data_IF_713168672095
#
_entry.id   IF_713168672095
#
_cell.length_a   1.000
_cell.length_b   1.000
_cell.length_c   1.000
_cell.angle_alpha   90.00
_cell.angle_beta   90.00
_cell.angle_gamma   90.00
#
_symmetry.space_group_name_H-M   'P 1'
#
loop_
_entity.id
_entity.type
_entity.pdbx_description
1 polymer ?
#
# COMPACT_ATOMS: atom_id res chain seq x y z
N UNK A 1 -7.46 3.16 -23.34
CA UNK A 1 -7.11 2.80 -22.14
C UNK A 1 -6.37 3.10 -21.38
N UNK A 2 -6.77 2.81 -19.97
CA UNK A 2 -5.91 3.43 -19.18
C UNK A 2 -5.31 2.26 -18.39
N UNK A 3 -3.62 2.23 -18.25
CA UNK A 3 -3.27 1.33 -18.20
C UNK A 3 -2.69 1.92 -16.28
N UNK A 4 -2.39 0.84 -15.31
CA UNK A 4 -2.39 1.30 -13.96
C UNK A 4 -0.81 0.74 -13.95
N UNK A 5 0.09 0.95 -13.45
CA UNK A 5 1.75 0.87 -13.36
C UNK A 5 1.35 0.62 -11.58
N UNK A 6 1.43 -0.58 -11.03
CA UNK A 6 1.49 -0.92 -9.51
C UNK A 6 2.97 -1.17 -8.67
N UNK A 7 3.35 -0.29 -8.27
CA UNK A 7 4.77 -0.12 -7.11
C UNK A 7 4.26 -1.05 -6.24
N UNK A 8 4.63 -2.29 -6.12
CA UNK A 8 5.32 -3.10 -5.08
C UNK A 8 6.64 -2.61 -4.36
N UNK A 9 6.77 -1.66 -2.91
CA UNK A 9 7.91 -1.31 -2.49
C UNK A 9 8.53 -2.51 -1.51
N UNK A 10 7.40 -4.10 -1.13
CA UNK A 10 8.08 -4.85 -1.08
C UNK A 10 8.28 -4.67 0.78
N UNK A 11 9.96 -4.85 1.07
CA UNK A 11 9.85 -4.49 2.26
C UNK A 11 11.27 -3.37 2.68
N UNK A 12 10.71 -2.03 1.94
CA UNK A 12 11.60 -1.36 1.99
C UNK A 12 10.54 0.21 1.61
N UNK A 13 11.10 1.16 1.98
CA UNK A 13 11.93 1.32 2.99
C UNK A 13 11.54 0.55 4.30
N UNK A 14 12.77 1.24 4.82
CA UNK A 14 12.73 0.91 6.49
C UNK A 14 12.56 1.85 7.54
N UNK A 15 12.49 3.28 6.92
CA UNK A 15 11.89 4.13 7.83
C UNK A 15 10.92 4.85 7.48
N UNK A 16 9.72 5.81 8.04
CA UNK A 16 8.74 6.72 7.78
C UNK A 16 9.67 7.78 7.05
N UNK A 17 10.47 8.76 7.43
CA UNK A 17 10.76 9.49 6.77
C UNK A 17 11.20 9.24 5.51
N UNK A 18 11.71 8.16 5.11
CA UNK A 18 12.33 7.84 3.70
C UNK A 18 10.98 7.16 2.98
N UNK A 19 10.06 6.90 3.35
CA UNK A 19 8.87 6.64 2.96
C UNK A 19 8.22 7.26 2.29
N UNK A 20 8.08 8.82 3.09
CA UNK A 20 7.13 9.65 2.76
C UNK A 20 7.87 10.35 1.05
N UNK A 21 9.37 10.60 1.37
CA UNK A 21 10.58 11.04 0.83
C UNK A 21 10.23 10.41 -1.06
N UNK A 22 9.89 9.11 -0.73
CA UNK A 22 9.73 8.50 -1.82
C UNK A 22 8.53 8.97 -2.69
N UNK A 23 7.48 8.37 -1.85
CA UNK A 23 5.87 9.04 -2.07
C UNK A 23 6.19 10.27 -2.90
N UNK A 24 6.62 11.12 -2.50
CA UNK A 24 6.44 12.73 -3.16
C UNK A 24 7.58 12.56 -4.49
N UNK A 25 8.56 11.64 -4.03
CA UNK A 25 8.91 11.40 -5.47
C UNK A 25 8.57 10.99 -6.87
N UNK A 26 8.15 9.57 -6.29
CA UNK A 26 7.07 9.10 -7.73
C UNK A 26 5.84 8.89 -7.47
N UNK A 27 5.42 10.15 -6.46
CA UNK A 27 3.89 9.90 -6.75
C UNK A 27 3.05 10.56 -8.56
N UNK A 28 2.75 10.10 -9.25
CA UNK A 28 2.75 10.44 -10.48
C UNK A 28 1.39 9.34 -10.77
N UNK A 29 0.14 10.33 -11.92
CA UNK A 29 -0.87 9.74 -12.23
C UNK A 29 -0.98 8.32 -12.82
N UNK A 30 -1.42 7.66 -12.65
CA UNK A 30 -1.86 6.57 -13.24
C UNK A 30 -0.81 5.50 -12.29
N UNK A 31 -0.16 5.45 -11.54
CA UNK A 31 0.92 4.69 -10.69
C UNK A 31 0.04 4.81 -9.29
N UNK A 32 0.06 3.27 -8.78
CA UNK A 32 -0.50 2.57 -7.77
C UNK A 32 1.01 2.09 -6.49
N UNK A 33 1.10 3.29 -5.43
CA UNK A 33 2.17 3.34 -4.75
C UNK A 33 1.79 2.28 -3.45
N UNK A 34 2.37 0.47 -3.21
CA UNK A 34 2.32 0.08 -2.28
C UNK A 34 3.61 -0.07 -1.26
N UNK A 35 3.68 0.74 -0.41
CA UNK A 35 4.64 0.72 1.13
C UNK A 35 3.86 -0.24 1.76
N UNK A 36 5.37 -0.45 2.78
CA UNK A 36 5.09 -1.56 3.97
C UNK A 36 3.74 -0.71 4.42
N UNK A 37 3.11 -1.78 5.84
CA UNK A 37 1.96 -1.48 5.82
C UNK A 37 2.17 -0.38 7.15
N UNK A 38 3.43 -0.34 8.08
CA UNK A 38 3.43 0.55 8.86
C UNK A 38 4.05 1.97 8.34
N UNK A 39 4.02 2.12 7.25
CA UNK A 39 4.51 3.89 6.47
C UNK A 39 2.55 4.24 5.55
N UNK A 40 2.16 3.56 5.78
CA UNK A 40 0.37 3.50 4.53
C UNK A 40 0.03 5.21 5.45
N UNK A 41 -0.18 4.94 6.51
CA UNK A 41 -0.76 5.78 6.76
C UNK A 41 -0.04 7.35 6.77
N UNK A 42 1.10 7.67 6.89
CA UNK A 42 1.98 8.34 7.18
C UNK A 42 2.57 8.85 5.35
N UNK A 43 2.44 7.62 4.33
CA UNK A 43 2.11 7.80 3.02
C UNK A 43 0.90 8.59 2.42
N UNK A 44 -0.13 8.83 3.39
CA UNK A 44 -1.57 8.43 2.52
C UNK A 44 -1.47 10.21 2.02
N UNK A 45 -0.91 11.24 3.27
CA UNK A 45 -1.38 12.71 2.66
C UNK A 45 -0.37 13.28 1.94
N UNK A 46 0.67 12.24 1.22
CA UNK A 46 2.04 12.82 -0.14
C UNK A 46 1.50 12.17 -1.23
N UNK A 47 0.70 11.54 -1.46
CA UNK A 47 0.18 10.79 -2.72
C UNK A 47 -0.88 11.57 -3.28
N UNK A 48 -0.67 12.30 -3.95
CA UNK A 48 -2.39 13.28 -4.58
C UNK A 48 -2.16 12.92 -5.57
N UNK A 49 -1.32 12.63 -6.86
CA UNK A 49 -1.34 12.10 -8.39
C UNK A 49 -1.62 11.16 -8.44
N UNK A 50 -0.98 9.85 -7.88
CA UNK A 50 -1.40 8.29 -7.89
C UNK A 50 -2.21 8.15 -7.01
N UNK A 51 -2.12 6.76 -6.77
CA UNK A 51 -3.68 5.86 -6.06
C UNK A 51 -2.36 5.22 -5.08
N UNK A 52 -3.15 4.99 -3.80
CA UNK A 52 -2.58 4.21 -2.36
C UNK A 52 -3.04 2.82 -2.62
N UNK A 53 -2.07 1.71 -2.70
CA UNK A 53 -2.22 0.27 -2.25
C UNK A 53 -1.87 -0.27 -1.15
N UNK A 54 -2.41 -1.51 -0.97
CA UNK A 54 -1.77 -2.51 -0.44
C UNK A 54 -0.57 -3.52 -0.31
N UNK A 55 0.37 -4.33 0.38
CA UNK A 55 1.36 -4.84 -0.61
C UNK A 55 0.39 -6.36 0.10
N UNK A 56 -0.48 -6.36 0.48
CA UNK A 56 -1.60 -7.16 0.93
C UNK A 56 -3.00 -7.40 1.93
N UNK A 57 -3.60 -8.53 1.66
CA UNK A 57 -4.75 -8.16 2.33
C UNK A 57 -5.28 -9.22 2.39
N UNK A 58 -6.40 -9.90 3.62
CA UNK A 58 -6.65 -10.52 4.31
C UNK A 58 -8.28 -10.73 4.12
N UNK A 59 -9.04 -11.57 4.11
CA UNK A 59 -9.96 -11.46 3.50
C UNK A 59 -11.20 -11.70 4.70
N UNK A 60 -10.50 -11.88 5.84
CA UNK A 60 -12.07 -11.67 7.15
C UNK A 60 -12.02 -10.15 7.64
N UNK A 61 -13.17 -9.59 7.96
CA UNK A 61 -12.82 -8.29 8.83
C UNK A 61 -12.43 -8.25 9.81
N UNK A 62 -12.57 -8.88 10.78
CA UNK A 62 -11.70 -9.21 12.31
C UNK A 62 -11.88 -10.68 12.57
N UNK A 63 -11.39 -10.77 13.87
CA UNK A 63 -11.00 -12.19 14.25
C UNK A 63 -10.25 -12.07 15.09
N UNK A 64 -9.80 -13.65 15.54
CA UNK A 64 -8.61 -14.23 16.13
C UNK A 64 -7.48 -14.50 14.72
N UNK A 65 -7.07 -13.63 14.25
CA UNK A 65 -6.08 -13.55 13.18
C UNK A 65 -4.67 -12.72 13.07
N UNK A 66 -4.27 -13.47 14.06
CA UNK A 66 -3.18 -12.05 14.61
C UNK A 66 -2.43 -12.03 13.24
N UNK A 67 -1.70 -10.58 13.47
CA UNK A 67 -0.77 -10.24 12.36
C UNK A 67 -1.57 -9.52 11.04
N UNK A 68 -2.41 -10.13 10.53
CA UNK A 68 -3.52 -10.20 9.58
C UNK A 68 -3.94 -8.34 9.40
N UNK A 69 -3.92 -8.47 7.76
CA UNK A 69 -4.75 -6.61 7.93
C UNK A 69 -6.26 -7.16 7.09
N UNK A 70 -7.11 -6.23 7.12
CA UNK A 70 -8.45 -6.44 6.46
C UNK A 70 -8.57 -5.58 5.12
N UNK A 71 -9.38 -6.02 4.75
CA UNK A 71 -9.69 -4.55 3.29
C UNK A 71 -10.31 -3.70 4.09
N UNK A 72 -11.08 -3.62 5.24
CA UNK A 72 -11.76 -2.76 5.58
C UNK A 72 -10.48 -1.41 6.37
N UNK A 73 -9.60 -2.31 7.02
CA UNK A 73 -8.55 -1.22 7.65
C UNK A 73 -7.92 -0.74 6.52
N UNK A 74 -7.76 -0.90 5.46
CA UNK A 74 -6.59 -0.56 4.09
C UNK A 74 -7.45 0.44 3.85
N UNK A 75 -8.77 -0.24 3.62
CA UNK A 75 -9.70 1.18 2.74
C UNK A 75 -9.62 2.29 4.10
N UNK A 76 -9.74 2.23 5.44
CA UNK A 76 -9.73 2.98 6.22
C UNK A 76 -8.20 3.74 6.43
N UNK A 77 -7.14 3.34 5.93
CA UNK A 77 -6.06 4.05 5.35
C UNK A 77 -5.73 4.70 4.34
N UNK A 78 -6.60 4.45 3.42
CA UNK A 78 -6.58 5.50 2.21
C UNK A 78 -6.59 4.54 0.69
N UNK A 79 -6.03 3.25 1.53
CA UNK A 79 -5.30 2.29 0.20
C UNK A 79 -6.92 2.01 -1.46
N UNK A 80 -6.60 2.19 -2.09
CA UNK A 80 -7.93 1.58 -2.70
C UNK A 80 -7.39 0.58 -3.99
N UNK A 81 -6.41 0.30 -3.50
CA UNK A 81 -5.61 -1.45 -4.40
C UNK A 81 -5.16 -2.42 -3.20
N UNK A 82 -5.05 -3.29 -3.59
CA UNK A 82 -4.66 -4.04 -2.77
C UNK A 82 -4.03 -5.50 -3.44
N UNK A 83 -2.60 -5.75 -3.22
CA UNK A 83 -1.76 -6.80 -4.27
C UNK A 83 -2.29 -7.96 -3.46
N UNK A 84 -2.59 -9.33 -4.73
CA UNK A 84 -2.76 -10.30 -4.01
C UNK A 84 -1.81 -11.59 -4.48
N UNK A 85 -2.02 -12.75 -4.08
CA UNK A 85 -1.22 -13.59 -4.96
C UNK A 85 0.50 -13.57 -5.05
N UNK A 86 1.02 -12.96 -4.40
CA UNK A 86 2.21 -12.53 -4.07
C UNK A 86 2.90 -13.52 -4.30
N UNK A 87 4.28 -13.97 -4.61
CA UNK A 87 4.99 -14.80 -4.80
C UNK A 87 5.74 -15.17 -3.52
N UNK A 88 6.17 -14.22 -3.09
CA UNK A 88 7.01 -14.21 -2.06
C UNK A 88 6.26 -14.52 -0.32
N UNK A 89 4.89 -14.85 -0.60
CA UNK A 89 3.95 -15.33 0.37
C UNK A 89 3.61 -16.56 -0.08
N UNK A 90 3.71 -17.65 -1.18
CA UNK A 90 3.60 -18.51 -0.95
C UNK A 90 4.17 -19.95 -0.57
#
# INVERSE_FOLDING_TARGET
MLKLIVANWKLNPTTEKEAVGLARAVDTKGVVLCPPFPFLAAVKGHVKKGALGAQDVFWEGSGAYTGEVSGEMLHELGAKYAIVGHSERR
#
